data_IF_556926659608
#
_entry.id   IF_556926659608
#
_cell.length_a   1.000
_cell.length_b   1.000
_cell.length_c   1.000
_cell.angle_alpha   90.00
_cell.angle_beta   90.00
_cell.angle_gamma   90.00
#
_symmetry.space_group_name_H-M   'P 1'
#
loop_
_entity.id
_entity.type
_entity.pdbx_description
1 polymer ?
#
# COMPACT_ATOMS: atom_id res chain seq x y z
N UNK A 1 3.82 10.03 -19.72
CA UNK A 1 2.92 10.13 -20.61
C UNK A 1 2.03 9.03 -19.68
N UNK A 2 0.96 9.49 -18.99
CA UNK A 2 -0.18 8.19 -18.01
C UNK A 2 -1.18 8.27 -19.27
N UNK A 3 -1.16 7.42 -20.11
CA UNK A 3 -2.41 7.35 -21.19
C UNK A 3 -3.62 7.15 -19.93
N UNK A 4 -4.57 8.34 -19.69
CA UNK A 4 -6.01 8.24 -18.82
C UNK A 4 -7.03 7.39 -19.53
N UNK A 5 -6.69 5.80 -18.57
CA UNK A 5 -7.84 5.14 -19.17
C UNK A 5 -8.91 5.93 -17.92
N UNK A 6 -10.11 5.77 -19.61
CA UNK A 6 -11.51 6.33 -18.97
C UNK A 6 -12.32 5.73 -17.93
N UNK A 7 -12.86 6.29 -17.32
CA UNK A 7 -13.83 5.74 -16.10
C UNK A 7 -14.65 4.49 -16.70
N UNK A 8 -15.47 4.86 -18.02
CA UNK A 8 -15.77 3.35 -18.55
C UNK A 8 -15.36 2.66 -18.29
N UNK A 9 -13.54 2.46 -19.15
CA UNK A 9 -12.58 1.07 -19.25
C UNK A 9 -12.59 0.86 -17.56
N UNK A 10 -12.09 1.85 -17.16
CA UNK A 10 -12.03 1.27 -15.06
C UNK A 10 -13.75 0.54 -14.66
N UNK A 11 -14.48 0.86 -14.99
CA UNK A 11 -15.71 -0.09 -14.75
C UNK A 11 -15.59 -1.61 -15.31
N UNK A 12 -15.16 -1.53 -16.68
CA UNK A 12 -15.32 -2.72 -17.11
C UNK A 12 -14.56 -3.48 -16.31
N UNK A 13 -12.69 -3.34 -16.32
CA UNK A 13 -12.31 -4.32 -15.44
C UNK A 13 -12.26 -4.31 -14.17
N UNK A 14 -12.85 -3.59 -13.30
CA UNK A 14 -13.36 -3.88 -12.00
C UNK A 14 -14.43 -4.90 -11.99
N UNK A 15 -15.56 -4.98 -12.72
CA UNK A 15 -16.21 -5.91 -13.09
C UNK A 15 -15.78 -7.23 -13.32
N UNK A 16 -14.82 -7.33 -14.44
CA UNK A 16 -14.21 -8.20 -14.67
C UNK A 16 -14.01 -9.01 -13.47
N UNK A 17 -12.46 -8.36 -12.50
CA UNK A 17 -12.32 -8.96 -11.39
C UNK A 17 -13.51 -9.39 -10.41
N UNK A 18 -14.60 -8.79 -10.16
CA UNK A 18 -15.91 -8.94 -9.44
C UNK A 18 -16.53 -10.23 -9.60
N UNK A 19 -16.46 -10.92 -11.00
CA UNK A 19 -17.06 -11.71 -11.67
C UNK A 19 -16.28 -12.68 -11.82
N UNK A 20 -14.97 -12.83 -11.93
CA UNK A 20 -13.97 -14.10 -12.23
C UNK A 20 -13.09 -14.18 -10.97
N UNK A 21 -13.24 -13.60 -10.31
CA UNK A 21 -12.20 -14.01 -8.83
C UNK A 21 -13.07 -15.28 -8.38
N UNK A 22 -11.58 -16.20 -7.94
CA UNK A 22 -12.03 -17.37 -7.73
C UNK A 22 -12.62 -17.51 -6.51
N UNK A 23 -13.32 -18.97 -6.31
CA UNK A 23 -13.72 -18.75 -4.60
C UNK A 23 -12.95 -18.51 -3.46
N UNK A 24 -11.67 -19.63 -3.36
CA UNK A 24 -10.70 -19.55 -2.62
C UNK A 24 -10.51 -18.28 -2.54
N UNK A 25 -10.56 -17.20 -3.53
CA UNK A 25 -9.69 -15.95 -2.68
C UNK A 25 -11.32 -15.61 -2.01
N UNK A 26 -12.51 -15.41 -1.83
CA UNK A 26 -13.58 -14.66 -1.50
C UNK A 26 -13.39 -15.33 0.22
N UNK A 27 -12.77 -16.75 0.23
CA UNK A 27 -12.66 -16.97 1.40
C UNK A 27 -11.60 -16.28 2.40
N UNK A 28 -10.67 -15.85 1.48
CA UNK A 28 -9.86 -14.80 2.61
C UNK A 28 -10.15 -13.78 3.25
N UNK A 29 -9.27 -13.66 4.66
CA UNK A 29 -9.88 -12.44 5.99
C UNK A 29 -9.63 -11.06 4.91
N UNK A 30 -10.95 -10.41 4.95
CA UNK A 30 -10.28 -9.15 4.71
C UNK A 30 -10.27 -7.81 5.72
N UNK A 31 -9.34 -7.31 5.67
CA UNK A 31 -9.10 -5.91 6.82
C UNK A 31 -9.50 -4.49 6.49
N UNK A 32 -9.61 -3.81 7.99
CA UNK A 32 -10.37 -2.54 7.16
C UNK A 32 -8.81 -1.54 7.12
N UNK A 33 -7.80 -1.64 7.88
CA UNK A 33 -6.38 -1.18 7.66
C UNK A 33 -5.75 -2.63 7.36
N UNK A 34 -5.28 -1.73 6.27
CA UNK A 34 -3.79 -2.91 5.89
C UNK A 34 -2.53 -1.72 5.79
N UNK A 35 -1.69 -2.79 6.17
CA UNK A 35 0.01 -2.09 5.88
C UNK A 35 0.42 -3.13 4.91
N UNK A 36 0.87 -2.24 3.52
CA UNK A 36 1.99 -3.21 2.82
C UNK A 36 3.17 -3.32 3.48
N UNK A 37 3.35 -4.17 3.74
CA UNK A 37 5.01 -5.23 3.78
C UNK A 37 5.82 -5.03 2.46
N UNK A 38 6.93 -4.92 2.12
CA UNK A 38 7.73 -5.42 1.01
C UNK A 38 8.74 -6.47 1.40
N UNK A 39 8.82 -7.72 0.31
CA UNK A 39 9.30 -8.68 0.72
C UNK A 39 11.07 -8.78 0.80
N UNK A 40 11.43 -8.16 2.05
CA UNK A 40 12.71 -7.76 2.30
C UNK A 40 14.14 -8.95 2.83
N UNK A 41 13.38 -10.31 3.18
CA UNK A 41 14.38 -11.30 3.51
C UNK A 41 14.87 -11.82 2.70
N UNK A 42 14.19 -11.81 1.15
CA UNK A 42 14.79 -12.40 0.46
C UNK A 42 15.38 -11.67 -0.96
N UNK A 43 15.52 -10.67 -0.72
CA UNK A 43 16.33 -9.80 -1.64
C UNK A 43 18.08 -9.67 -0.95
N UNK A 44 17.96 -9.53 0.08
CA UNK A 44 19.33 -8.67 0.77
C UNK A 44 20.11 -10.06 0.71
N UNK A 45 19.28 -11.41 1.90
CA UNK A 45 20.39 -12.70 2.06
C UNK A 45 20.97 -13.46 0.45
N UNK A 46 20.45 -13.16 0.06
CA UNK A 46 21.02 -14.32 -1.15
C UNK A 46 21.59 -13.05 -2.68
N UNK A 47 21.09 -12.37 -2.82
CA UNK A 47 22.07 -11.85 -3.94
C UNK A 47 22.40 -10.48 -4.20
N UNK A 48 22.64 -9.59 -2.70
CA UNK A 48 23.38 -8.32 -2.58
C UNK A 48 24.67 -9.13 -1.96
N UNK A 49 24.82 -10.10 -1.41
CA UNK A 49 26.07 -10.04 -0.62
C UNK A 49 27.05 -10.94 -1.21
N UNK A 50 26.67 -11.53 -2.42
CA UNK A 50 27.76 -12.06 -3.67
C UNK A 50 27.53 -11.12 -4.70
N UNK A 51 26.89 -9.97 -5.51
CA UNK A 51 26.86 -9.53 -6.77
C UNK A 51 27.24 -7.62 -6.62
N UNK A 52 27.83 -7.64 -7.24
CA UNK A 52 28.14 -6.05 -7.55
C UNK A 52 27.58 -5.02 -6.93
N UNK A 53 27.41 -4.33 -6.47
CA UNK A 53 26.79 -2.96 -5.71
C UNK A 53 25.74 -2.34 -7.09
N UNK A 54 25.77 -2.92 -8.49
CA UNK A 54 24.74 -1.76 -9.49
C UNK A 54 23.66 -3.01 -9.80
N UNK A 55 24.16 -4.06 -8.85
CA UNK A 55 22.59 -4.86 -9.14
C UNK A 55 21.66 -4.88 -7.77
N UNK A 56 22.01 -4.82 -7.01
CA UNK A 56 21.33 -4.12 -5.83
C UNK A 56 20.80 -3.15 -5.78
N UNK A 57 19.36 -3.16 -6.80
CA UNK A 57 18.95 -2.26 -7.57
C UNK A 57 18.68 -1.23 -5.94
N UNK A 58 19.29 -0.20 -6.02
CA UNK A 58 18.99 1.09 -4.99
C UNK A 58 17.84 1.24 -4.83
N UNK A 59 16.84 0.58 -5.57
CA UNK A 59 15.28 0.21 -5.49
C UNK A 59 14.66 -0.44 -4.51
N UNK A 60 15.20 -1.44 -3.85
CA UNK A 60 14.91 -1.93 -2.54
C UNK A 60 15.34 -1.55 -1.51
N UNK A 61 16.93 -0.42 -1.38
CA UNK A 61 16.50 0.22 -0.16
C UNK A 61 16.20 1.73 -0.13
N UNK A 62 15.34 1.91 -1.45
CA UNK A 62 14.74 2.99 -1.32
C UNK A 62 13.05 3.15 -1.39
N UNK A 63 12.84 1.76 -0.80
CA UNK A 63 11.35 1.58 -0.51
C UNK A 63 11.18 0.50 0.91
N UNK A 64 11.95 1.07 2.14
CA UNK A 64 11.61 0.05 2.87
C UNK A 64 11.77 0.72 4.01
N UNK A 65 10.88 0.65 5.46
CA UNK A 65 10.72 1.58 6.09
C UNK A 65 11.56 1.20 7.26
N UNK A 66 12.38 1.46 7.97
CA UNK A 66 13.16 1.17 9.11
C UNK A 66 12.66 0.40 10.04
N UNK A 67 11.66 1.11 10.87
CA UNK A 67 11.17 0.77 12.08
C UNK A 67 9.75 0.32 11.48
N UNK A 68 9.54 -0.59 10.23
CA UNK A 68 8.38 -1.50 10.14
C UNK A 68 7.78 -2.38 10.65
N UNK A 69 8.75 -3.18 11.51
CA UNK A 69 8.21 -4.26 12.50
C UNK A 69 7.89 -3.50 13.80
N UNK A 70 8.08 -2.74 14.75
CA UNK A 70 7.67 -1.46 15.43
C UNK A 70 6.35 -0.98 15.19
N UNK A 71 6.22 -0.32 13.55
CA UNK A 71 4.88 0.31 13.38
C UNK A 71 3.88 -0.94 13.22
N UNK A 72 4.19 -2.04 12.54
CA UNK A 72 3.05 -3.04 12.43
C UNK A 72 2.65 -3.51 13.68
N UNK A 73 3.11 -3.95 14.84
CA UNK A 73 2.77 -4.39 16.44
C UNK A 73 2.36 -3.45 17.01
N UNK A 74 2.98 -2.07 16.86
CA UNK A 74 1.89 -0.47 16.87
C UNK A 74 0.71 -0.92 16.69
N UNK A 75 0.51 -1.05 15.41
CA UNK A 75 -0.98 -1.36 14.63
C UNK A 75 -2.02 -1.79 15.49
N UNK A 76 -1.13 -3.16 15.29
CA UNK A 76 -1.80 -4.78 15.45
C UNK A 76 -2.22 -4.54 17.28
N UNK A 77 -1.18 -4.13 17.84
CA UNK A 77 -1.71 -3.73 19.22
C UNK A 77 -3.46 -2.80 19.66
N UNK A 78 -3.39 -1.71 18.61
CA UNK A 78 -4.19 -0.90 19.08
C UNK A 78 -5.21 -0.91 18.35
N UNK A 79 -5.40 -1.97 17.08
CA UNK A 79 -7.18 -2.34 16.06
C UNK A 79 -7.28 -3.46 16.07
N UNK A 80 -5.88 -4.19 16.68
CA UNK A 80 -6.46 -5.61 16.49
C UNK A 80 -6.80 -6.54 15.31
N UNK A 81 -6.01 -7.72 15.18
CA UNK A 81 -5.85 -8.66 13.96
C UNK A 81 -7.26 -8.84 13.35
N UNK A 82 -8.42 -8.90 13.54
CA UNK A 82 -9.35 -8.60 13.28
C UNK A 82 -9.83 -6.70 12.25
N UNK A 83 -9.12 -6.19 12.44
CA UNK A 83 -9.24 -4.86 12.01
C UNK A 83 -8.17 -4.83 10.52
N UNK A 84 -6.84 -5.08 11.91
CA UNK A 84 -5.62 -4.75 11.02
C UNK A 84 -5.02 -5.61 10.17
N UNK A 85 -3.90 -5.64 9.30
CA UNK A 85 -3.04 -6.85 9.06
C UNK A 85 -2.03 -5.54 8.35
N UNK A 86 -0.98 -6.64 8.21
CA UNK A 86 0.49 -6.54 7.83
C UNK A 86 0.53 -7.49 6.88
N UNK A 87 0.34 -7.06 5.27
CA UNK A 87 0.56 -7.81 3.81
C UNK A 87 1.68 -8.11 3.28
N UNK A 88 2.26 -8.93 2.59
CA UNK A 88 3.16 -9.05 1.97
C UNK A 88 2.75 -9.26 0.56
N UNK A 89 2.48 -8.22 -0.48
CA UNK A 89 1.97 -8.65 -1.99
C UNK A 89 2.85 -9.13 -2.76
N UNK A 90 4.34 -9.41 -2.63
CA UNK A 90 4.80 -9.84 -3.45
C UNK A 90 4.30 -11.63 -3.95
N UNK A 91 5.11 -11.79 -5.09
CA UNK A 91 4.03 -13.24 -5.38
C UNK A 91 2.40 -13.53 -5.55
N UNK A 92 2.26 -12.65 -4.74
CA UNK A 92 0.37 -12.71 -4.64
C UNK A 92 -0.11 -13.00 -6.29
N UNK A 93 -1.17 -13.23 -5.91
CA UNK A 93 -1.97 -13.33 -7.43
C UNK A 93 -2.69 -11.98 -7.68
N UNK A 94 -2.79 -11.64 -8.74
CA UNK A 94 -3.70 -10.33 -9.02
C UNK A 94 -4.84 -10.50 -8.00
N UNK A 95 -5.87 -11.46 -8.37
CA UNK A 95 -7.33 -11.90 -7.34
C UNK A 95 -6.72 -11.52 -6.16
N UNK A 96 -5.85 -11.89 -5.33
CA UNK A 96 -5.33 -11.59 -3.72
C UNK A 96 -5.58 -9.85 -3.51
N UNK A 97 -4.48 -9.23 -4.45
CA UNK A 97 -4.18 -8.36 -4.59
C UNK A 97 -5.50 -7.09 -5.02
N UNK A 98 -6.16 -7.55 -5.54
CA UNK A 98 -7.57 -6.67 -6.11
C UNK A 98 -8.26 -7.00 -4.74
N UNK A 99 -8.46 -8.23 -4.34
CA UNK A 99 -9.29 -8.27 -2.83
C UNK A 99 -9.08 -7.57 -1.99
N UNK A 100 -7.10 -7.37 -1.65
CA UNK A 100 -6.37 -6.71 -0.52
C UNK A 100 -6.92 -5.36 -0.48
N UNK A 101 -7.07 -4.69 -1.43
CA UNK A 101 -7.18 -2.71 -1.68
C UNK A 101 -9.12 -3.10 -2.15
N UNK A 102 -9.36 -4.06 -2.53
CA UNK A 102 -10.58 -3.47 -2.20
C UNK A 102 -11.65 -3.41 -1.30
N UNK A 103 -11.05 -4.11 -0.35
CA UNK A 103 -12.12 -4.80 0.73
C UNK A 103 -11.36 -3.20 2.15
N UNK A 104 -10.31 -3.38 1.87
CA UNK A 104 -9.77 -2.18 2.34
C UNK A 104 -10.33 -0.97 2.97
N UNK A 105 -10.64 -0.67 4.25
CA UNK A 105 -11.00 1.08 4.11
C UNK A 105 -9.56 1.85 3.85
N UNK A 106 -8.61 1.31 4.59
CA UNK A 106 -7.69 2.35 4.49
C UNK A 106 -6.13 1.02 4.10
N UNK A 107 -5.33 1.80 3.51
CA UNK A 107 -4.58 1.11 2.56
C UNK A 107 -3.31 1.90 3.35
N UNK A 108 -2.13 1.83 3.71
CA UNK A 108 -0.81 2.00 4.05
C UNK A 108 0.43 1.28 3.66
N UNK A 109 0.80 2.36 2.63
CA UNK A 109 2.13 1.59 2.09
C UNK A 109 3.01 2.86 1.56
N UNK A 110 4.58 2.28 1.57
CA UNK A 110 5.34 3.38 1.07
C UNK A 110 5.38 3.18 -0.25
N UNK A 111 5.66 4.39 -0.98
CA UNK A 111 5.87 4.81 -2.46
C UNK A 111 6.47 3.46 -3.01
N UNK A 112 5.71 2.86 -3.77
CA UNK A 112 5.88 2.26 -5.25
C UNK A 112 4.75 1.31 -5.87
N UNK A 113 5.59 0.02 -6.26
CA UNK A 113 4.74 -0.56 -7.77
C UNK A 113 3.38 -1.27 -6.71
N UNK A 114 3.26 -0.98 -5.45
CA UNK A 114 2.14 -1.83 -4.47
C UNK A 114 0.97 -1.18 -4.42
N UNK A 115 1.59 0.82 -4.83
CA UNK A 115 0.54 1.54 -4.74
C UNK A 115 -0.87 1.46 -6.31
N UNK A 116 0.14 0.97 -7.60
CA UNK A 116 -0.49 0.73 -8.55
C UNK A 116 -2.04 0.39 -8.53
N UNK A 117 -2.27 -0.54 -7.08
CA UNK A 117 -3.60 -1.47 -7.06
C UNK A 117 -4.51 -0.69 -6.39
N UNK A 118 -4.50 0.82 -6.17
CA UNK A 118 -5.12 1.54 -5.56
C UNK A 118 -6.57 1.77 -6.59
N UNK A 119 -6.03 1.65 -7.42
CA UNK A 119 -7.03 1.47 -8.91
C UNK A 119 -8.09 0.49 -8.29
N UNK A 120 -8.11 -0.31 -7.05
CA UNK A 120 -9.17 -0.96 -7.14
C UNK A 120 -9.92 -0.99 -5.30
N UNK A 121 -9.56 0.03 -5.06
CA UNK A 121 -10.15 0.38 -3.94
C UNK A 121 -11.42 1.02 -4.04
N UNK A 122 -12.26 1.21 -3.42
CA UNK A 122 -13.69 1.97 -3.31
C UNK A 122 -13.61 3.80 -3.25
N UNK A 123 -13.95 4.10 -4.26
CA UNK A 123 -13.89 5.53 -4.25
C UNK A 123 -15.26 6.09 -3.47
N UNK A 124 -14.33 7.39 -2.50
CA UNK A 124 -15.50 8.22 -2.05
C UNK A 124 -15.17 7.59 -0.49
N UNK A 125 -14.99 6.52 -0.30
CA UNK A 125 -15.59 5.95 1.73
C UNK A 125 -13.94 5.33 1.48
N UNK A 126 -12.89 5.25 0.79
CA UNK A 126 -11.46 4.80 1.37
C UNK A 126 -10.51 5.81 0.83
N UNK A 127 -9.19 5.40 2.25
CA UNK A 127 -8.13 5.99 1.90
C UNK A 127 -6.90 5.43 1.89
N UNK A 128 -5.75 6.22 0.99
CA UNK A 128 -4.23 5.73 1.01
C UNK A 128 -3.47 6.73 1.98
N UNK A 129 -2.60 6.03 2.59
CA UNK A 129 -1.53 6.70 3.25
C UNK A 129 -0.66 6.29 2.68
N UNK A 130 0.37 7.32 2.07
CA UNK A 130 1.65 6.78 1.44
C UNK A 130 2.74 6.95 2.15
N UNK A 131 3.89 6.34 2.52
CA UNK A 131 5.17 6.99 2.96
C UNK A 131 5.74 7.44 1.91
N UNK A 132 5.87 9.06 1.64
CA UNK A 132 6.34 9.53 0.77
C UNK A 132 8.21 9.66 0.55
N UNK A 133 9.06 9.17 -0.02
CA UNK A 133 10.71 9.38 0.33
C UNK A 133 10.65 10.97 -0.39
N UNK A 134 11.65 11.33 -0.10
CA UNK A 134 11.43 13.70 -0.44
C UNK A 134 11.19 13.75 -1.56
N UNK A 135 12.48 12.67 -2.90
CA UNK A 135 12.33 12.85 -4.07
C UNK A 135 11.10 12.76 -4.70
N UNK A 136 10.04 11.44 -4.22
CA UNK A 136 8.79 11.52 -4.53
C UNK A 136 7.96 12.56 -4.90
N UNK A 137 8.15 13.70 -3.70
CA UNK A 137 7.19 14.65 -4.13
C UNK A 137 7.20 15.44 -5.21
N UNK A 138 7.52 15.28 -5.83
CA UNK A 138 8.01 16.70 -7.74
C UNK A 138 6.56 15.64 -8.10
N UNK A 139 7.04 14.22 -8.37
CA UNK A 139 5.95 13.33 -9.35
C UNK A 139 4.92 12.85 -8.70
N UNK A 140 4.12 13.37 -7.50
CA UNK A 140 2.60 13.60 -7.24
C UNK A 140 1.83 11.97 -8.06
N UNK A 141 3.01 10.77 -8.77
CA UNK A 141 1.93 9.88 -9.92
C UNK A 141 0.62 9.30 -8.60
N UNK A 142 1.43 8.60 -7.34
CA UNK A 142 0.03 7.92 -6.61
C UNK A 142 -0.91 8.99 -6.25
N UNK A 143 -0.96 9.96 -6.29
CA UNK A 143 -1.69 10.80 -5.16
C UNK A 143 -2.75 11.07 -6.23
N UNK A 144 -2.07 11.20 -7.90
CA UNK A 144 -2.97 11.80 -9.21
C UNK A 144 -4.20 10.47 -9.14
N UNK A 145 -2.92 9.34 -9.21
CA UNK A 145 -4.06 7.85 -9.13
C UNK A 145 -5.20 8.09 -8.32
N UNK A 146 -4.91 8.48 -6.98
CA UNK A 146 -6.22 8.51 -6.10
C UNK A 146 -6.94 9.42 -6.35
N UNK A 147 -6.88 10.80 -6.36
CA UNK A 147 -7.74 11.51 -6.68
C UNK A 147 -8.27 10.92 -8.11
N UNK A 148 -7.60 10.61 -9.33
CA UNK A 148 -8.76 10.01 -10.37
C UNK A 148 -9.92 9.12 -9.93
N UNK A 149 -9.37 8.11 -9.27
CA UNK A 149 -10.12 7.21 -8.81
C UNK A 149 -11.48 7.69 -7.59
N UNK A 150 -10.86 8.61 -7.07
CA UNK A 150 -12.07 9.43 -6.19
C UNK A 150 -11.37 8.66 -4.66
N UNK A 151 -9.88 8.40 -4.01
CA UNK A 151 -9.73 7.60 -3.11
C UNK A 151 -9.22 8.91 -2.25
N UNK A 152 -9.08 9.00 -0.91
CA UNK A 152 -8.92 10.24 -0.41
C UNK A 152 -6.95 9.68 -0.06
N UNK A 153 -6.22 10.49 -0.76
CA UNK A 153 -4.93 10.48 -0.80
C UNK A 153 -4.66 11.40 0.57
N UNK A 154 -3.43 10.55 1.13
CA UNK A 154 -2.54 10.82 2.43
C UNK A 154 -1.14 10.92 2.35
N UNK A 155 -0.02 11.91 2.73
CA UNK A 155 1.36 11.66 2.86
C UNK A 155 1.85 11.68 3.91
N UNK A 156 2.91 11.11 4.54
CA UNK A 156 3.68 11.12 5.30
C UNK A 156 5.41 10.94 4.80
N UNK A 157 6.44 11.97 5.24
CA UNK A 157 7.15 12.04 4.63
C UNK A 157 8.02 11.44 5.22
N UNK A 158 8.94 10.88 5.05
CA UNK A 158 10.39 9.70 5.23
C UNK A 158 11.61 11.38 5.03
N UNK A 159 12.24 11.24 5.96
CA UNK A 159 13.48 12.03 5.80
C UNK A 159 14.43 11.46 4.97
N UNK A 160 14.34 10.58 4.71
CA UNK A 160 15.64 10.09 3.50
C UNK A 160 14.75 8.41 3.16
N UNK A 161 15.35 7.79 1.92
CA UNK A 161 14.62 6.63 1.14
C UNK A 161 14.58 5.44 2.12
N UNK A 162 15.55 5.50 3.60
CA UNK A 162 15.59 4.38 4.36
C UNK A 162 15.40 4.95 5.46
N UNK A 163 14.61 5.36 6.03
CA UNK A 163 14.47 6.11 7.58
C UNK A 163 13.20 5.66 8.44
N UNK A 164 12.90 5.79 9.75
CA UNK A 164 11.65 5.47 10.40
C UNK A 164 11.15 6.29 10.16
N UNK A 165 9.65 6.23 9.96
CA UNK A 165 8.31 6.70 10.12
C UNK A 165 7.98 7.32 11.48
N UNK A 166 7.47 7.69 11.60
CA UNK A 166 7.30 8.82 12.50
C UNK A 166 5.51 7.66 13.28
N UNK A 167 5.70 6.87 14.18
CA UNK A 167 4.68 6.12 14.84
C UNK A 167 3.31 6.99 15.38
N UNK A 168 3.87 8.30 15.59
CA UNK A 168 2.47 9.02 16.13
C UNK A 168 1.84 9.77 15.49
N UNK A 169 2.85 10.02 14.00
CA UNK A 169 1.60 10.75 12.82
C UNK A 169 1.25 9.63 12.36
N UNK A 170 1.39 8.66 11.81
CA UNK A 170 0.37 8.01 11.92
C UNK A 170 -0.46 7.49 12.29
N UNK A 171 -0.58 7.23 13.92
CA UNK A 171 -1.46 7.12 14.75
C UNK A 171 -2.43 8.15 14.39
N UNK A 172 -2.19 9.69 14.60
CA UNK A 172 -2.74 10.55 14.68
C UNK A 172 -3.70 10.84 13.67
N UNK A 173 -3.07 10.52 12.17
CA UNK A 173 -3.38 10.48 10.90
C UNK A 173 -5.05 9.38 10.86
N UNK A 174 -4.23 8.26 11.08
CA UNK A 174 -5.69 6.88 11.59
C UNK A 174 -6.57 7.61 12.55
N UNK A 175 -6.50 7.88 13.58
CA UNK A 175 -7.22 8.74 14.60
C UNK A 175 -8.29 9.51 13.87
N UNK A 176 -7.87 10.66 12.98
CA UNK A 176 -8.45 11.49 12.20
C UNK A 176 -9.65 10.71 11.12
N UNK A 177 -8.90 9.86 10.53
CA UNK A 177 -9.31 9.54 9.22
C UNK A 177 -10.48 8.21 10.20
N UNK A 178 -10.57 7.47 11.29
CA UNK A 178 -11.29 6.68 11.93
C UNK A 178 -12.97 8.16 12.83
N UNK A 179 -12.79 8.54 13.41
CA UNK A 179 -13.24 9.77 13.22
C UNK A 179 -14.17 10.72 12.75
N UNK A 180 -13.71 10.37 11.22
CA UNK A 180 -14.64 11.03 10.17
C UNK A 180 -15.53 9.86 9.28
N UNK A 181 -15.20 8.88 9.77
CA UNK A 181 -16.12 7.29 9.50
C UNK A 181 -16.79 6.98 10.16
N UNK A 182 -16.94 7.29 11.57
CA UNK A 182 -17.79 6.79 12.72
C UNK A 182 -19.18 7.57 12.43
#
# INVERSE_FOLDING_TARGET
>A
MVTQMSKKTMRKVLNFFRETIPPCIKLIPTFEIVLIQSDEENYFKEGCLNRKPSYCTQESQRRSIRNHKTLSNTLLAKYGPSIFSNIVLERSSIYYQYRVFHDAKIVIAQYGAALSNIFFMKPSVSHVIEFSPPWSREVEHFKNVAHFKGVKYHSIIQENDYSDISISDVKALLDKIYTSVS
#
